data_IF_829547237115
#
_entry.id   IF_829547237115
#
_cell.length_a   1.000
_cell.length_b   1.000
_cell.length_c   1.000
_cell.angle_alpha   90.00
_cell.angle_beta   90.00
_cell.angle_gamma   90.00
#
_symmetry.space_group_name_H-M   'P 1'
#
loop_
_entity.id
_entity.type
_entity.pdbx_description
1 polymer ?
#
# COMPACT_ATOMS: atom_id res chain seq x y z
N UNK A 1 15.38 -18.19 10.91
CA UNK A 1 16.26 -17.56 10.87
C UNK A 1 16.82 -17.61 9.32
N UNK A 2 16.74 -16.20 8.72
CA UNK A 2 17.34 -16.36 7.27
C UNK A 2 17.86 -14.91 7.36
N UNK A 3 18.74 -14.70 5.42
CA UNK A 3 19.58 -13.29 5.63
C UNK A 3 18.53 -12.99 4.40
N UNK A 4 18.30 -11.94 4.94
CA UNK A 4 17.03 -11.07 3.94
C UNK A 4 17.73 -9.56 3.54
N UNK A 5 17.37 -9.31 2.34
CA UNK A 5 17.93 -7.71 1.74
C UNK A 5 16.72 -7.21 1.65
N UNK A 6 16.72 -6.20 2.39
CA UNK A 6 14.84 -4.64 1.96
C UNK A 6 15.37 -3.59 1.16
N UNK A 7 14.69 -3.33 0.71
CA UNK A 7 15.14 -2.43 -0.03
C UNK A 7 14.04 -1.32 -0.02
N UNK A 8 13.60 0.22 0.17
CA UNK A 8 12.83 1.09 -0.09
C UNK A 8 12.28 0.63 1.71
N UNK A 9 13.14 2.35 2.51
CA UNK A 9 12.76 2.22 3.85
C UNK A 9 11.64 3.21 4.04
N UNK A 10 11.00 3.88 3.48
CA UNK A 10 9.77 4.61 3.34
C UNK A 10 8.60 4.20 4.86
N UNK A 11 8.08 4.78 4.49
CA UNK A 11 6.64 4.90 6.09
C UNK A 11 6.01 3.37 6.05
N UNK A 12 6.71 2.36 5.25
CA UNK A 12 5.91 0.92 5.12
C UNK A 12 7.13 0.13 5.15
N UNK A 13 7.74 0.26 4.36
CA UNK A 13 9.54 -0.38 4.46
C UNK A 13 10.31 -0.26 5.63
N UNK A 14 10.50 0.86 6.65
CA UNK A 14 11.10 0.63 7.61
C UNK A 14 10.54 -0.30 8.46
N UNK A 15 9.14 0.26 9.34
CA UNK A 15 8.50 -0.85 10.30
C UNK A 15 8.21 -2.33 9.43
N UNK A 16 8.72 -2.41 8.45
CA UNK A 16 8.22 -4.31 7.78
C UNK A 16 10.17 -4.71 8.04
N UNK A 17 10.80 -4.00 7.78
CA UNK A 17 12.03 -4.35 8.14
C UNK A 17 12.31 -4.78 9.30
N UNK A 18 12.00 -3.80 10.40
CA UNK A 18 12.14 -3.86 11.90
C UNK A 18 11.35 -4.99 12.53
N UNK A 19 10.37 -5.60 11.59
CA UNK A 19 9.98 -6.59 12.61
C UNK A 19 10.33 -7.64 12.21
N UNK A 20 11.26 -7.80 10.59
CA UNK A 20 12.18 -8.92 10.25
C UNK A 20 13.60 -8.92 11.03
N UNK A 21 13.48 -7.81 11.91
CA UNK A 21 14.99 -8.16 12.66
C UNK A 21 14.39 -8.33 14.22
N UNK A 22 13.10 -8.29 14.42
CA UNK A 22 12.38 -8.52 15.51
C UNK A 22 11.90 -10.08 15.92
N UNK A 23 11.89 -10.76 14.59
CA UNK A 23 11.26 -12.33 14.39
C UNK A 23 13.34 -12.50 14.23
N UNK A 24 13.96 -12.03 14.48
CA UNK A 24 15.15 -13.04 14.64
C UNK A 24 16.12 -12.92 12.95
N UNK A 25 15.87 -12.24 11.95
CA UNK A 25 16.14 -12.55 10.80
C UNK A 25 17.41 -11.49 10.74
N UNK A 26 18.31 -12.23 9.94
CA UNK A 26 19.29 -11.05 9.40
C UNK A 26 19.34 -10.09 8.61
N UNK A 27 18.78 -8.85 8.43
CA UNK A 27 18.92 -7.78 7.27
C UNK A 27 19.64 -6.73 7.33
N UNK A 28 19.41 -6.98 5.74
CA UNK A 28 20.66 -5.90 4.75
C UNK A 28 19.48 -4.87 4.78
N UNK A 29 20.00 -3.74 4.26
CA UNK A 29 19.12 -2.55 4.71
C UNK A 29 19.80 -1.77 3.37
N UNK A 30 18.82 -1.66 2.23
CA UNK A 30 19.17 -0.23 1.37
C UNK A 30 18.07 0.73 1.17
N UNK A 31 18.99 2.17 0.83
CA UNK A 31 17.29 3.30 0.76
C UNK A 31 17.93 4.55 -0.04
N UNK A 32 17.95 4.79 -0.84
CA UNK A 32 18.72 6.77 -1.15
C UNK A 32 18.54 7.41 0.22
N UNK A 33 17.98 7.42 1.36
CA UNK A 33 18.06 8.05 2.02
C UNK A 33 18.59 7.53 3.21
N UNK A 34 19.73 7.79 3.35
CA UNK A 34 20.56 7.25 4.33
C UNK A 34 20.27 7.28 5.81
N UNK A 35 19.55 8.32 6.26
CA UNK A 35 19.33 8.99 7.85
C UNK A 35 18.25 7.34 7.92
N UNK A 36 17.10 6.83 7.45
CA UNK A 36 16.82 5.83 7.62
C UNK A 36 17.42 4.49 7.99
N UNK A 37 18.24 4.34 7.10
CA UNK A 37 19.37 3.24 7.12
C UNK A 37 19.86 3.02 8.32
N UNK A 38 20.79 4.20 8.88
CA UNK A 38 21.37 4.49 10.23
C UNK A 38 20.54 4.06 11.14
N UNK A 39 19.22 4.33 11.42
CA UNK A 39 18.06 4.60 11.97
C UNK A 39 18.15 2.71 12.34
N UNK A 40 17.68 1.96 11.49
CA UNK A 40 17.58 0.67 11.10
C UNK A 40 19.26 0.25 11.54
N UNK A 41 20.24 0.44 11.15
CA UNK A 41 21.22 0.04 11.84
C UNK A 41 21.46 0.47 13.19
N UNK A 42 21.21 1.19 14.15
CA UNK A 42 20.74 1.06 15.80
C UNK A 42 19.69 -0.11 16.17
N UNK A 43 19.34 -0.34 15.37
CA UNK A 43 18.28 -1.93 15.49
C UNK A 43 18.82 -3.28 15.07
N UNK A 44 20.17 -3.18 14.61
CA UNK A 44 20.70 -4.51 14.13
C UNK A 44 20.92 -4.91 12.68
N UNK A 45 20.20 -3.73 11.99
CA UNK A 45 20.28 -4.18 10.56
C UNK A 45 21.98 -3.71 10.20
N UNK A 46 22.12 -4.24 9.08
CA UNK A 46 23.39 -4.16 7.69
C UNK A 46 22.87 -3.50 6.76
N UNK A 47 23.38 -2.02 7.05
CA UNK A 47 23.24 -0.65 5.76
C UNK A 47 24.66 -1.40 4.38
N UNK A 48 23.76 -1.36 2.97
CA UNK A 48 24.41 -1.56 2.41
C UNK A 48 24.76 -0.06 1.42
N UNK A 49 25.75 -0.11 0.69
CA UNK A 49 25.85 1.16 -0.16
C UNK A 49 25.33 0.95 -1.78
N UNK A 50 25.11 -0.38 -2.07
CA UNK A 50 24.23 -0.11 -3.29
C UNK A 50 23.54 -1.70 -3.37
N UNK A 51 23.01 -2.04 -4.59
CA UNK A 51 21.82 -3.11 -4.75
C UNK A 51 23.19 -4.60 -4.49
N UNK A 52 24.69 -4.51 -5.48
CA UNK A 52 25.20 -5.43 -5.85
C UNK A 52 25.61 -5.92 -3.94
N UNK A 53 26.25 -4.96 -2.79
CA UNK A 53 26.26 -5.42 -1.54
C UNK A 53 25.29 -5.71 -1.05
N UNK A 54 23.76 -5.45 -1.08
CA UNK A 54 22.77 -6.26 -0.55
C UNK A 54 22.47 -7.77 -0.89
N UNK A 55 22.84 -7.72 -2.14
CA UNK A 55 22.11 -9.25 -3.14
C UNK A 55 22.90 -9.98 -2.32
N UNK A 56 24.24 -10.34 -2.15
CA UNK A 56 25.44 -10.95 -1.50
C UNK A 56 25.15 -11.90 -0.13
N UNK A 57 24.97 -13.03 -0.26
CA UNK A 57 24.74 -13.82 0.55
C UNK A 57 23.03 -13.79 1.75
N UNK A 58 22.15 -13.08 0.53
CA UNK A 58 21.12 -13.14 1.01
C UNK A 58 19.85 -14.39 0.40
N UNK A 59 18.95 -14.92 1.11
CA UNK A 59 18.24 -15.92 0.38
C UNK A 59 17.17 -15.65 -0.09
N UNK A 60 16.58 -13.93 0.25
CA UNK A 60 15.14 -13.22 0.44
C UNK A 60 15.57 -11.44 -0.07
N UNK A 61 15.33 -11.62 -1.12
CA UNK A 61 15.47 -10.30 -1.06
C UNK A 61 13.55 -9.86 -1.10
N UNK A 62 13.23 -8.35 -0.26
CA UNK A 62 11.47 -7.84 -0.27
C UNK A 62 12.01 -6.21 -0.63
N UNK A 63 11.10 -5.82 -1.53
CA UNK A 63 11.38 -4.27 -2.24
C UNK A 63 10.03 -3.81 -1.89
N UNK A 64 9.76 -2.44 -1.24
CA UNK A 64 8.31 -1.64 -1.06
C UNK A 64 9.09 -0.33 -1.28
N UNK A 65 8.68 0.21 -2.62
CA UNK A 65 8.83 0.98 -3.52
C UNK A 65 7.39 1.89 -4.13
N UNK A 66 8.00 3.02 -4.49
CA UNK A 66 7.31 4.42 -4.73
C UNK A 66 5.64 4.00 -5.94
N UNK A 67 6.93 3.17 -6.88
CA UNK A 67 5.98 2.84 -8.40
C UNK A 67 6.43 1.94 -9.26
N UNK A 68 5.90 1.51 -10.32
CA UNK A 68 6.41 0.21 -11.21
C UNK A 68 7.61 0.78 -11.43
N UNK A 69 7.73 2.19 -12.08
CA UNK A 69 9.23 2.46 -12.69
C UNK A 69 10.38 2.11 -12.23
N UNK A 70 9.78 2.23 -10.31
CA UNK A 70 11.16 2.15 -9.66
C UNK A 70 11.50 0.87 -9.15
N UNK A 71 10.05 -0.37 -9.37
CA UNK A 71 10.56 -1.16 -9.51
C UNK A 71 11.19 -2.35 -10.16
N UNK A 72 11.00 -1.70 -11.66
CA UNK A 72 11.53 -2.64 -13.22
C UNK A 72 12.80 -1.54 -12.81
N UNK A 73 13.24 -0.95 -12.56
CA UNK A 73 14.53 -0.39 -12.45
C UNK A 73 15.56 -0.87 -11.39
N UNK A 74 14.83 -1.37 -10.22
CA UNK A 74 15.84 -2.27 -9.30
C UNK A 74 15.79 -3.47 -9.34
N UNK A 75 14.82 -4.22 -10.32
CA UNK A 75 14.94 -5.74 -10.85
C UNK A 75 15.53 -5.56 -12.09
N UNK A 76 15.37 -4.91 -13.14
CA UNK A 76 15.83 -5.21 -14.08
C UNK A 76 17.31 -4.37 -14.90
N UNK A 77 17.33 -3.12 -14.16
CA UNK A 77 18.53 -2.41 -14.19
C UNK A 77 17.57 -1.26 -15.20
N UNK A 78 18.13 0.07 -15.29
CA UNK A 78 17.87 1.24 -15.94
C UNK A 78 18.45 1.12 -17.40
N UNK A 79 19.43 0.84 -18.26
CA UNK A 79 20.08 1.07 -19.11
C UNK A 79 20.64 0.43 -19.77
N UNK A 80 21.35 0.28 -20.77
CA UNK A 80 21.79 -1.43 -21.42
C UNK A 80 23.37 -1.23 -20.54
N UNK A 81 23.60 -2.70 -19.86
CA UNK A 81 24.90 -2.58 -18.64
C UNK A 81 24.40 -2.60 -17.90
N UNK A 82 23.49 -1.74 -17.19
CA UNK A 82 22.99 -1.45 -15.88
C UNK A 82 22.87 -3.03 -14.91
N UNK A 83 23.15 -3.84 -14.86
CA UNK A 83 22.65 -4.60 -13.66
C UNK A 83 21.78 -4.59 -12.60
N UNK A 84 20.37 -4.96 -12.54
CA UNK A 84 19.04 -5.01 -11.88
C UNK A 84 19.52 -6.53 -11.27
N UNK A 85 18.68 -6.44 -9.47
CA UNK A 85 18.74 -7.66 -8.74
C UNK A 85 18.36 -9.11 -9.38
N UNK A 86 17.55 -9.13 -10.99
CA UNK A 86 17.70 -9.91 -11.03
C UNK A 86 19.09 -10.65 -11.68
N UNK A 87 20.00 -10.07 -12.23
CA UNK A 87 21.61 -9.81 -12.52
C UNK A 87 22.97 -10.38 -11.56
N UNK A 88 22.03 -9.96 -9.99
CA UNK A 88 22.56 -9.83 -8.55
C UNK A 88 22.17 -11.27 -8.19
N UNK A 89 21.13 -11.56 -7.53
CA UNK A 89 21.01 -12.40 -7.22
C UNK A 89 21.53 -13.81 -7.12
N UNK A 90 21.39 -14.69 -6.00
CA UNK A 90 22.14 -16.47 -6.11
C UNK A 90 20.99 -16.89 -6.77
N UNK A 91 21.16 -18.08 -7.83
CA UNK A 91 20.24 -19.51 -8.15
C UNK A 91 19.52 -19.65 -6.40
N UNK A 92 17.79 -19.66 -6.88
CA UNK A 92 16.85 -19.96 -5.99
C UNK A 92 17.02 -18.92 -4.65
N UNK A 93 17.19 -18.03 -4.82
CA UNK A 93 16.92 -16.39 -4.12
C UNK A 93 15.38 -16.25 -4.58
N UNK A 94 14.45 -15.84 -3.33
CA UNK A 94 13.45 -15.83 -3.07
C UNK A 94 12.58 -14.06 -3.30
N UNK A 95 12.22 -13.48 -4.12
CA UNK A 95 11.75 -12.17 -4.72
C UNK A 95 10.53 -12.29 -4.23
N UNK A 96 10.45 -10.63 -3.46
CA UNK A 96 9.09 -10.47 -3.15
C UNK A 96 9.08 -9.13 -2.99
N UNK A 97 8.50 -8.38 -4.25
CA UNK A 97 7.38 -7.08 -3.95
C UNK A 97 6.62 -6.72 -3.33
N UNK A 98 6.23 -5.91 -2.64
CA UNK A 98 5.44 -5.27 -1.48
C UNK A 98 4.79 -4.00 -1.87
N UNK A 99 5.78 -3.48 -2.90
CA UNK A 99 5.18 -2.34 -3.36
C UNK A 99 3.56 -2.23 -3.73
N UNK A 100 2.92 -1.45 -4.22
CA UNK A 100 1.75 -1.16 -4.84
C UNK A 100 2.08 -0.21 -6.01
N UNK A 101 2.21 -0.97 -7.26
CA UNK A 101 2.21 -1.07 -8.62
C UNK A 101 0.98 -1.35 -9.69
N UNK A 102 1.51 -1.07 -11.02
CA UNK A 102 0.52 -1.94 -12.24
C UNK A 102 0.80 -2.96 -12.19
N UNK A 103 -0.40 -4.10 -12.52
CA UNK A 103 0.15 -5.43 -12.08
C UNK A 103 0.70 -5.67 -13.48
N UNK A 104 0.81 -5.27 -14.73
CA UNK A 104 1.80 -5.53 -15.85
C UNK A 104 3.72 -5.29 -15.09
N UNK A 105 3.73 -4.40 -14.71
CA UNK A 105 5.46 -4.19 -13.92
C UNK A 105 5.58 -5.35 -13.11
N UNK A 106 4.86 -5.83 -12.19
CA UNK A 106 5.30 -6.67 -11.68
C UNK A 106 5.28 -8.33 -12.51
N UNK A 107 4.14 -8.68 -13.55
CA UNK A 107 4.22 -9.54 -14.76
C UNK A 107 5.31 -9.78 -15.64
N UNK A 108 6.10 -8.43 -15.80
CA UNK A 108 7.16 -8.18 -16.21
C UNK A 108 8.31 -8.75 -15.75
N UNK A 109 8.07 -8.68 -14.28
CA UNK A 109 9.77 -8.76 -13.52
C UNK A 109 9.76 -10.23 -13.13
N UNK A 110 7.99 -10.65 -13.18
CA UNK A 110 7.78 -12.16 -12.74
C UNK A 110 8.41 -13.06 -13.87
N UNK A 111 8.33 -12.78 -14.87
CA UNK A 111 8.32 -13.51 -16.36
C UNK A 111 9.79 -13.36 -16.54
N UNK A 112 10.58 -12.26 -16.30
CA UNK A 112 11.95 -12.30 -16.14
C UNK A 112 13.14 -13.56 -15.31
N UNK A 113 12.13 -13.02 -13.94
CA UNK A 113 12.85 -13.81 -13.12
C UNK A 113 12.43 -15.51 -13.07
N UNK A 114 11.39 -15.73 -13.89
CA UNK A 114 11.48 -17.10 -14.43
C UNK A 114 12.21 -17.74 -15.24
N UNK A 115 12.80 -16.59 -16.24
CA UNK A 115 13.36 -16.89 -17.49
C UNK A 115 14.61 -17.20 -16.72
N UNK A 116 15.44 -16.85 -15.36
CA UNK A 116 16.25 -16.97 -14.82
C UNK A 116 16.53 -18.36 -13.93
N UNK A 117 14.69 -18.99 -13.52
CA UNK A 117 15.11 -19.73 -12.63
C UNK A 117 15.07 -19.04 -11.11
N UNK A 118 14.55 -18.02 -10.88
CA UNK A 118 13.88 -17.20 -9.75
C UNK A 118 12.99 -17.13 -9.37
N UNK A 119 12.22 -17.10 -8.50
CA UNK A 119 11.36 -17.01 -7.50
C UNK A 119 10.86 -15.86 -7.06
N UNK A 120 9.37 -15.40 -7.79
CA UNK A 120 8.77 -14.06 -7.67
C UNK A 120 7.73 -14.18 -6.70
N UNK A 121 7.00 -13.27 -6.00
CA UNK A 121 6.00 -12.90 -5.85
C UNK A 121 5.87 -11.52 -5.71
N UNK A 122 4.43 -10.45 -6.45
CA UNK A 122 4.23 -9.46 -5.99
C UNK A 122 3.31 -9.61 -4.68
N UNK A 123 3.42 -8.90 -3.61
CA UNK A 123 2.68 -9.21 -2.44
C UNK A 123 2.54 -7.44 -2.00
N UNK A 124 1.69 -6.69 -2.43
CA UNK A 124 1.17 -5.54 -2.24
C UNK A 124 0.77 -5.63 -0.48
N UNK A 125 0.83 -4.59 0.17
CA UNK A 125 -0.45 -4.56 1.58
C UNK A 125 -1.37 -4.00 1.42
N UNK A 126 -2.50 -4.21 2.39
CA UNK A 126 -3.27 -3.59 3.35
C UNK A 126 -3.10 -3.61 4.55
N UNK A 127 -3.37 -2.49 5.40
CA UNK A 127 -3.63 -2.03 7.25
C UNK A 127 -2.97 -0.98 7.06
N UNK A 128 -2.30 -0.16 6.48
CA UNK A 128 -1.21 1.42 6.49
C UNK A 128 -0.41 1.13 7.30
N UNK A 129 0.24 2.23 8.01
CA UNK A 129 1.67 2.34 8.62
C UNK A 129 1.16 2.11 9.68
N UNK A 130 0.25 2.07 10.31
CA UNK A 130 -0.01 1.17 12.05
C UNK A 130 -0.20 -0.23 11.80
N UNK A 131 -0.44 -0.86 10.49
CA UNK A 131 -0.76 -1.99 10.26
C UNK A 131 0.84 -2.34 9.84
N UNK A 132 1.71 -2.10 9.43
CA UNK A 132 2.90 -1.89 9.58
C UNK A 132 4.06 -2.39 10.54
N UNK A 133 3.65 -1.47 11.43
CA UNK A 133 4.84 -1.07 12.91
C UNK A 133 3.88 -2.74 13.99
N UNK A 134 2.58 -2.99 13.77
CA UNK A 134 1.81 -3.79 14.44
C UNK A 134 2.16 -5.19 13.66
N UNK A 135 2.79 -5.19 12.45
CA UNK A 135 3.01 -6.95 12.38
C UNK A 135 2.03 -7.24 12.03
N UNK A 136 0.78 -6.33 11.50
CA UNK A 136 -0.76 -6.58 11.15
C UNK A 136 -1.22 -6.59 9.48
N UNK A 137 0.00 -6.52 8.65
CA UNK A 137 -0.22 -6.07 7.53
C UNK A 137 -1.44 -7.72 6.78
N UNK A 138 -2.30 -7.18 5.61
CA UNK A 138 -2.57 -8.21 4.92
C UNK A 138 -1.60 -8.06 3.69
N UNK A 139 -1.33 -9.25 3.21
CA UNK A 139 -0.69 -9.67 1.96
C UNK A 139 -1.74 -10.21 1.19
N UNK A 140 -1.28 -9.54 -0.35
CA UNK A 140 -2.17 -10.27 -1.52
C UNK A 140 -1.17 -10.64 -2.48
N UNK A 141 -0.82 -12.07 -2.60
CA UNK A 141 0.39 -12.35 -3.20
C UNK A 141 0.05 -12.99 -4.37
N UNK A 142 0.78 -12.75 -5.42
CA UNK A 142 1.08 -13.13 -6.56
C UNK A 142 1.92 -14.02 -6.77
N UNK A 143 1.94 -15.29 -7.13
CA UNK A 143 2.92 -15.69 -7.70
C UNK A 143 2.94 -17.26 -7.59
N UNK A 144 3.63 -18.54 -8.40
CA UNK A 144 3.41 -19.48 -8.07
C UNK A 144 3.42 -20.23 -6.67
N UNK A 145 2.37 -21.46 -6.82
CA UNK A 145 2.23 -21.93 -5.28
C UNK A 145 3.58 -22.41 -5.07
N UNK A 146 4.82 -22.45 -5.18
CA UNK A 146 6.16 -22.73 -4.87
C UNK A 146 6.91 -21.77 -4.24
N UNK A 147 6.68 -20.55 -5.16
CA UNK A 147 7.22 -19.08 -4.08
C UNK A 147 6.19 -18.72 -3.58
N UNK A 148 4.93 -18.68 -3.40
CA UNK A 148 4.22 -18.64 -2.52
C UNK A 148 4.24 -19.08 -1.33
N UNK A 149 4.49 -20.14 -1.17
CA UNK A 149 4.74 -21.23 0.17
C UNK A 149 6.00 -20.84 0.71
N UNK A 150 7.47 -20.23 -0.09
CA UNK A 150 8.51 -19.84 0.41
C UNK A 150 7.83 -18.44 0.83
N UNK A 151 7.64 -17.76 0.08
CA UNK A 151 7.54 -16.24 0.80
C UNK A 151 5.97 -15.99 2.02
N UNK A 152 5.26 -17.08 2.18
CA UNK A 152 4.64 -17.01 3.49
C UNK A 152 5.00 -17.07 4.65
N UNK A 153 6.06 -18.17 4.94
CA UNK A 153 6.44 -18.09 6.21
C UNK A 153 7.44 -16.79 6.70
N UNK A 154 7.83 -15.97 5.66
CA UNK A 154 8.95 -15.14 5.98
C UNK A 154 7.61 -13.80 5.84
N UNK A 155 6.73 -13.34 5.06
CA UNK A 155 5.32 -12.74 5.54
C UNK A 155 4.37 -12.75 6.70
N UNK A 156 4.85 -13.97 7.30
CA UNK A 156 4.00 -13.73 9.14
C UNK A 156 4.43 -13.28 9.67
N UNK A 157 5.98 -12.61 9.72
CA UNK A 157 6.83 -12.14 10.41
C UNK A 157 6.18 -10.57 10.59
N UNK A 158 5.39 -9.86 9.39
CA UNK A 158 5.22 -8.66 8.78
C UNK A 158 3.90 -8.44 8.77
N UNK A 159 2.74 -9.67 8.81
CA UNK A 159 1.36 -9.20 8.01
C UNK A 159 0.87 -10.48 9.28
N UNK A 160 -0.65 -10.64 9.56
CA UNK A 160 -1.45 -11.50 10.01
C UNK A 160 -2.39 -12.10 8.94
N UNK A 161 -2.64 -11.75 8.05
CA UNK A 161 -3.41 -12.38 6.83
C UNK A 161 -2.67 -12.42 5.05
N UNK A 162 -2.62 -13.63 5.30
CA UNK A 162 -1.59 -13.52 3.56
C UNK A 162 -2.82 -14.65 2.94
N UNK A 163 -2.91 -13.90 1.86
CA UNK A 163 -3.65 -14.58 0.39
C UNK A 163 -2.88 -14.84 -0.94
N UNK A 164 -2.92 -16.00 -1.54
CA UNK A 164 -2.44 -16.47 -2.59
C UNK A 164 -3.92 -15.74 -3.56
N UNK A 165 -3.37 -14.86 -4.29
CA UNK A 165 -4.08 -14.62 -5.30
C UNK A 165 -4.19 -14.92 -6.48
N UNK A 166 -3.10 -15.73 -7.57
CA UNK A 166 -2.95 -15.97 -8.19
C UNK A 166 -1.35 -16.31 -8.88
N UNK A 167 -1.36 -15.89 -10.06
CA UNK A 167 0.34 -16.13 -10.41
C UNK A 167 0.80 -14.41 -10.29
N UNK A 168 1.87 -13.97 -10.96
CA UNK A 168 2.48 -12.89 -10.76
C UNK A 168 1.81 -11.77 -11.28
N UNK A 169 1.50 -10.48 -10.92
CA UNK A 169 0.56 -9.42 -10.57
C UNK A 169 -0.77 -9.33 -10.52
N UNK A 170 -1.07 -10.98 -10.09
CA UNK A 170 -2.49 -10.89 -9.36
C UNK A 170 -3.24 -10.59 -8.12
N UNK A 171 -1.79 -10.89 -7.07
CA UNK A 171 -1.66 -9.49 -5.88
C UNK A 171 -1.85 -8.20 -6.12
N UNK A 172 -1.26 -7.23 -6.77
CA UNK A 172 -1.54 -6.55 -7.16
C UNK A 172 -2.67 -6.04 -8.15
N UNK A 173 -3.27 -6.99 -8.75
CA UNK A 173 -4.98 -6.58 -9.52
C UNK A 173 -5.72 -6.88 -8.08
N UNK A 174 -5.76 -8.09 -6.80
CA UNK A 174 -6.54 -8.10 -5.63
C UNK A 174 -6.20 -6.72 -4.93
N UNK A 175 -4.96 -5.96 -5.15
CA UNK A 175 -4.79 -4.31 -4.07
C UNK A 175 -5.43 -3.50 -4.75
N UNK A 176 -5.53 -3.53 -6.16
CA UNK A 176 -6.30 -2.88 -7.14
C UNK A 176 -7.96 -2.65 -6.82
N UNK A 177 -8.03 -3.54 -7.13
CA UNK A 177 -9.90 -4.22 -6.54
C UNK A 177 -10.13 -3.64 -4.96
N UNK A 178 -9.69 -4.13 -4.17
CA UNK A 178 -9.51 -3.67 -2.72
C UNK A 178 -9.85 -2.06 -2.41
N UNK A 179 -8.60 -1.40 -2.97
CA UNK A 179 -8.73 -0.09 -2.89
C UNK A 179 -9.67 1.19 -4.09
N UNK A 180 -9.68 0.56 -4.96
CA UNK A 180 -10.99 0.80 -5.87
C UNK A 180 -12.40 0.71 -4.85
N UNK A 181 -12.65 0.13 -4.41
CA UNK A 181 -13.80 -0.02 -3.39
C UNK A 181 -13.48 0.47 -2.61
N UNK A 182 -12.92 0.38 -1.37
CA UNK A 182 -12.12 1.31 -0.97
C UNK A 182 -12.42 3.24 -0.75
N UNK A 183 -11.95 3.50 -2.23
CA UNK A 183 -12.39 4.74 -2.61
C UNK A 183 -13.42 5.03 -2.85
N UNK A 184 -14.41 4.40 -3.52
CA UNK A 184 -16.29 4.06 -3.38
C UNK A 184 -16.88 4.28 -1.88
N UNK A 185 -16.30 3.58 -1.17
CA UNK A 185 -17.13 3.57 -0.17
C UNK A 185 -16.40 5.18 0.94
N UNK A 186 -15.71 5.43 0.79
CA UNK A 186 -15.17 6.57 1.43
C UNK A 186 -16.07 8.07 0.83
N UNK A 187 -16.15 7.61 -0.48
CA UNK A 187 -16.83 8.95 -0.92
C UNK A 187 -18.31 8.39 -0.80
N UNK A 188 -18.69 7.58 -0.90
CA UNK A 188 -20.40 7.72 -1.09
C UNK A 188 -20.34 7.85 0.87
N UNK A 189 -19.83 7.39 1.83
CA UNK A 189 -19.70 7.32 3.36
C UNK A 189 -19.74 8.93 3.74
N UNK A 190 -18.75 9.82 3.38
CA UNK A 190 -18.64 11.35 3.05
C UNK A 190 -20.28 11.86 2.61
N UNK A 191 -20.54 11.53 1.48
CA UNK A 191 -21.58 12.37 0.62
C UNK A 191 -22.68 12.14 1.80
N UNK A 192 -22.78 10.76 2.38
CA UNK A 192 -24.14 10.74 3.12
C UNK A 192 -24.07 11.10 4.12
N UNK A 193 -23.21 11.19 4.80
CA UNK A 193 -23.28 12.23 6.01
C UNK A 193 -23.20 13.61 6.47
N UNK A 194 -22.44 13.76 5.31
CA UNK A 194 -23.07 15.03 4.66
C UNK A 194 -23.90 15.77 4.60
N UNK A 195 -24.77 14.90 4.00
CA UNK A 195 -26.24 14.96 3.43
C UNK A 195 -27.18 15.10 4.52
N UNK A 196 -26.97 14.08 5.77
CA UNK A 196 -27.49 14.25 6.92
C UNK A 196 -27.36 15.14 7.85
N UNK A 197 -26.14 16.20 8.08
CA UNK A 197 -25.58 16.32 8.64
C UNK A 197 -26.37 18.16 8.15
N UNK A 198 -26.49 18.56 7.09
CA UNK A 198 -26.81 19.30 6.17
C UNK A 198 -28.68 19.50 6.60
N UNK A 199 -29.39 18.11 6.65
CA UNK A 199 -30.27 18.39 7.10
C UNK A 199 -30.73 18.38 8.89
N UNK A 200 -29.75 18.50 9.80
CA UNK A 200 -29.79 18.56 10.81
C UNK A 200 -29.67 17.22 11.65
N UNK A 201 -29.20 16.09 11.30
CA UNK A 201 -28.84 14.83 11.74
C UNK A 201 -27.58 14.84 12.83
N UNK A 202 -27.61 14.54 14.10
CA UNK A 202 -26.00 14.56 14.79
C UNK A 202 -25.39 13.48 14.30
N UNK A 203 -24.11 13.84 13.54
CA UNK A 203 -23.51 12.54 12.92
C UNK A 203 -23.21 11.61 13.94
N UNK A 204 -22.88 11.15 15.12
CA UNK A 204 -23.16 10.09 15.34
C UNK A 204 -24.15 9.19 15.95
N UNK A 205 -25.67 9.73 15.58
CA UNK A 205 -26.27 8.84 15.89
C UNK A 205 -26.72 8.51 14.41
N UNK A 206 -26.50 9.02 12.95
CA UNK A 206 -26.74 8.72 11.80
C UNK A 206 -25.52 7.77 11.56
N UNK A 207 -24.43 7.40 12.16
CA UNK A 207 -23.48 6.94 11.74
C UNK A 207 -23.60 5.02 12.46
N UNK A 208 -23.97 5.85 13.38
CA UNK A 208 -25.10 4.05 14.47
C UNK A 208 -26.24 3.67 13.95
N UNK A 209 -26.84 5.00 13.05
CA UNK A 209 -28.19 4.05 12.14
C UNK A 209 -27.19 3.45 11.29
N UNK A 210 -26.59 3.94 9.98
CA UNK A 210 -26.03 3.21 9.05
C UNK A 210 -25.34 1.71 9.34
N UNK A 211 -24.86 1.89 10.89
CA UNK A 211 -23.72 0.71 11.44
C UNK A 211 -24.78 -0.53 11.63
N UNK A 212 -26.19 0.06 11.65
CA UNK A 212 -27.33 -1.04 12.31
C UNK A 212 -27.97 -1.32 11.01
N UNK A 213 -27.44 -0.74 10.01
CA UNK A 213 -28.34 -1.39 8.44
C UNK A 213 -27.81 -1.61 7.37
N UNK A 214 -28.13 -1.44 6.12
CA UNK A 214 -27.70 -1.74 5.07
C UNK A 214 -27.00 -0.69 4.28
N UNK A 215 -26.32 0.37 5.13
CA UNK A 215 -25.19 1.27 5.06
C UNK A 215 -23.67 0.90 5.20
N UNK A 216 -24.33 -0.24 6.47
CA UNK A 216 -22.81 -0.46 7.06
C UNK A 216 -21.61 -0.94 5.51
N UNK A 217 -20.36 -0.37 6.36
CA UNK A 217 -18.77 -0.62 5.29
C UNK A 217 -18.12 0.15 6.62
N UNK A 218 -17.08 -0.60 5.63
CA UNK A 218 -15.65 -0.74 6.63
C UNK A 218 -15.33 0.78 6.88
N UNK A 219 -15.83 1.73 6.11
CA UNK A 219 -15.62 3.35 6.22
C UNK A 219 -16.15 3.53 7.82
N UNK A 220 -17.02 3.66 8.20
CA UNK A 220 -18.15 3.49 9.09
C UNK A 220 -17.38 3.35 10.48
N UNK A 221 -17.14 1.86 10.01
CA UNK A 221 -17.03 0.65 10.97
C UNK A 221 -15.69 0.66 11.69
N UNK A 222 -14.72 1.17 10.95
CA UNK A 222 -13.22 0.89 11.71
C UNK A 222 -12.47 2.48 11.37
N UNK A 223 -12.81 3.50 10.17
CA UNK A 223 -12.11 4.79 9.88
C UNK A 223 -13.30 5.78 9.88
N UNK A 224 -14.41 6.06 11.05
CA UNK A 224 -15.17 6.90 10.09
C UNK A 224 -14.97 9.03 9.55
N UNK A 225 -15.16 9.47 8.96
CA UNK A 225 -14.45 10.47 8.01
C UNK A 225 -14.89 11.73 8.87
N UNK A 226 -16.25 11.99 9.98
CA UNK A 226 -16.61 13.16 10.26
C UNK A 226 -15.75 13.02 11.87
N UNK A 227 -15.11 14.49 11.89
CA UNK A 227 -14.76 14.48 13.06
C UNK A 227 -15.32 14.26 14.23
N UNK A 228 -14.90 13.69 15.49
CA UNK A 228 -15.65 13.79 17.04
C UNK A 228 -16.51 12.54 16.83
N UNK A 229 -16.85 11.99 16.07
CA UNK A 229 -17.68 10.59 15.27
C UNK A 229 -17.08 9.16 16.24
N UNK A 230 -15.34 9.01 15.93
CA UNK A 230 -14.75 7.92 16.14
C UNK A 230 -12.91 8.63 16.56
N UNK A 231 -12.80 8.44 17.89
CA UNK A 231 -11.62 9.13 18.36
C UNK A 231 -10.63 8.77 17.93
N UNK A 232 -10.30 7.91 17.74
CA UNK A 232 -8.85 6.81 16.93
C UNK A 232 -8.90 6.59 15.41
N UNK A 233 -9.87 7.33 14.97
CA UNK A 233 -10.11 7.54 13.50
C UNK A 233 -8.95 9.14 12.97
N UNK A 234 -8.03 9.07 11.61
CA UNK A 234 -7.58 10.47 11.33
C UNK A 234 -8.37 11.23 11.36
N UNK A 235 -9.83 11.41 11.24
CA UNK A 235 -10.38 12.52 11.09
C UNK A 235 -10.42 13.50 12.39
N UNK A 236 -10.75 12.79 13.74
CA UNK A 236 -10.69 13.23 14.67
C UNK A 236 -9.29 14.07 15.16
N UNK A 237 -8.32 13.53 14.53
CA UNK A 237 -7.00 14.41 14.69
C UNK A 237 -6.52 15.12 13.49
N UNK A 238 -7.37 16.16 13.04
CA UNK A 238 -7.35 16.98 11.95
C UNK A 238 -6.19 16.20 10.99
N UNK A 239 -7.39 14.80 10.16
CA UNK A 239 -6.76 14.01 9.37
C UNK A 239 -4.90 13.79 9.14
N UNK A 240 -4.62 13.57 9.96
CA UNK A 240 -3.08 12.87 9.95
C UNK A 240 -3.02 11.95 9.89
N UNK A 241 -2.38 11.53 8.35
CA UNK A 241 -2.61 10.56 7.46
C UNK A 241 -1.99 9.14 7.80
N UNK A 242 -3.10 8.25 8.39
CA UNK A 242 -2.47 6.63 8.32
C UNK A 242 -2.66 6.05 6.50
N UNK A 243 -3.26 6.85 5.92
CA UNK A 243 -3.04 6.99 4.39
C UNK A 243 -3.73 7.71 3.44
N UNK A 244 -2.79 8.51 3.27
CA UNK A 244 -2.76 9.99 2.20
C UNK A 244 -3.57 9.82 1.26
N UNK A 245 -4.40 11.11 0.91
CA UNK A 245 -5.12 11.13 0.14
C UNK A 245 -4.12 11.24 -1.80
N UNK A 246 -3.24 11.77 -1.71
CA UNK A 246 -2.64 11.39 -3.02
C UNK A 246 -1.94 9.78 -3.58
N UNK A 247 -1.90 9.11 -2.17
CA UNK A 247 -1.76 7.53 -2.40
C UNK A 247 -3.20 7.09 -2.68
N UNK A 248 -4.07 7.23 -2.41
CA UNK A 248 -5.86 7.14 -2.61
C UNK A 248 -5.74 7.03 -4.70
N UNK A 249 -5.58 8.33 -4.55
CA UNK A 249 -6.16 9.18 -6.47
C UNK A 249 -4.82 7.88 -6.71
N UNK A 250 -3.62 8.24 -6.56
CA UNK A 250 -2.53 6.76 -7.42
C UNK A 250 -3.16 5.45 -7.17
N UNK A 251 -3.79 5.04 -6.34
CA UNK A 251 -4.21 3.46 -6.87
C UNK A 251 -5.19 3.50 -7.21
N UNK A 252 -6.38 4.65 -7.09
CA UNK A 252 -7.38 4.90 -8.02
C UNK A 252 -7.21 4.89 -9.59
N UNK A 253 -6.34 5.29 -9.70
CA UNK A 253 -5.67 5.71 -11.01
C UNK A 253 -4.90 4.27 -11.45
N UNK A 254 -4.51 3.52 -10.61
CA UNK A 254 -3.67 2.22 -11.37
C UNK A 254 -5.07 1.19 -11.25
N UNK A 255 -6.16 1.21 -10.76
CA UNK A 255 -7.56 1.37 -10.90
C UNK A 255 -8.15 1.41 -12.41
N UNK A 256 -7.86 2.55 -12.82
CA UNK A 256 -8.56 2.70 -14.38
C UNK A 256 -7.75 2.70 -15.25
N UNK A 257 -6.58 2.64 -15.31
CA UNK A 257 -5.74 2.18 -16.29
C UNK A 257 -5.63 0.75 -16.40
N UNK A 258 -6.00 -0.11 -14.89
CA UNK A 258 -6.44 -1.73 -15.34
C UNK A 258 -7.55 -1.91 -16.55
N UNK A 259 -8.71 -0.83 -15.82
CA UNK A 259 -9.97 -1.19 -16.42
C UNK A 259 -9.85 -1.02 -17.73
N UNK A 260 -9.53 0.28 -18.37
CA UNK A 260 -9.22 0.53 -19.49
C UNK A 260 -8.48 -0.64 -20.30
N UNK A 261 -7.18 -1.09 -20.13
CA UNK A 261 -6.80 -2.20 -20.62
C UNK A 261 -7.68 -3.78 -20.18
N UNK A 262 -8.37 -3.71 -20.38
CA UNK A 262 -9.53 -5.09 -19.53
C UNK A 262 -10.46 -4.67 -20.31
N UNK A 263 -10.96 -3.56 -20.65
CA UNK A 263 -11.99 -2.56 -21.29
C UNK A 263 -13.64 -3.31 -20.03
N UNK A 264 -12.86 -3.22 -19.04
CA UNK A 264 -14.01 -3.17 -17.67
C UNK A 264 -14.44 -1.90 -17.35
N UNK A 265 -16.22 -1.78 -17.24
CA UNK A 265 -16.73 -0.81 -16.31
C UNK A 265 -16.59 -0.52 -15.52
N UNK A 266 -16.22 1.02 -15.34
CA UNK A 266 -15.68 1.02 -13.42
C UNK A 266 -16.26 2.65 -13.48
N UNK A 267 -17.73 2.84 -13.66
CA UNK A 267 -18.01 4.25 -13.10
C UNK A 267 -17.62 5.08 -11.62
N UNK A 268 -17.77 4.50 -10.75
CA UNK A 268 -17.98 4.55 -9.52
C UNK A 268 -16.57 5.14 -8.62
N UNK A 269 -15.76 4.23 -9.42
CA UNK A 269 -14.59 4.22 -9.66
C UNK A 269 -13.60 5.63 -10.17
N UNK A 270 -14.43 5.81 -11.12
CA UNK A 270 -13.89 6.94 -12.09
C UNK A 270 -14.34 7.92 -11.76
N UNK A 271 -15.77 8.41 -10.77
CA UNK A 271 -16.23 9.41 -9.96
C UNK A 271 -15.03 9.73 -8.93
N UNK A 272 -15.31 8.46 -7.98
CA UNK A 272 -14.29 8.81 -6.74
C UNK A 272 -12.99 9.03 -7.31
N UNK A 273 -12.39 8.69 -8.19
CA UNK A 273 -10.78 9.16 -8.41
C UNK A 273 -10.83 11.00 -8.41
N UNK A 274 -11.78 11.13 -9.76
CA UNK A 274 -12.02 12.43 -9.37
C UNK A 274 -12.66 13.41 -8.51
N UNK A 275 -13.46 12.78 -7.38
CA UNK A 275 -13.18 13.40 -6.20
C UNK A 275 -12.26 13.84 -5.84
N UNK A 276 -11.01 12.93 -5.59
CA UNK A 276 -9.50 12.49 -4.51
C UNK A 276 -8.55 13.36 -5.59
N UNK A 277 -8.93 13.87 -6.79
CA UNK A 277 -8.08 14.44 -7.87
C UNK A 277 -8.68 15.93 -7.84
N UNK A 278 -9.79 16.81 -7.29
CA UNK A 278 -10.02 17.31 -6.87
C UNK A 278 -9.63 17.97 -5.57
N UNK A 279 -9.77 17.16 -4.77
CA UNK A 279 -9.54 17.38 -3.17
C UNK A 279 -7.85 17.16 -2.87
N UNK A 280 -7.43 17.03 -4.12
CA UNK A 280 -5.61 16.84 -3.86
C UNK A 280 -5.47 18.26 -4.57
N UNK A 281 -5.88 18.68 -5.60
CA UNK A 281 -5.77 19.96 -6.06
C UNK A 281 -6.09 21.11 -5.41
N UNK A 282 -7.01 21.19 -4.73
CA UNK A 282 -7.21 21.89 -3.00
C UNK A 282 -6.04 22.06 -2.37
N UNK A 283 -4.77 21.28 -2.28
CA UNK A 283 -3.89 21.37 -1.28
C UNK A 283 -3.76 20.31 0.00
N UNK A 284 -4.84 19.18 0.03
CA UNK A 284 -5.07 18.29 0.43
C UNK A 284 -3.97 16.91 0.28
N UNK A 285 -3.48 16.60 -0.50
CA UNK A 285 -3.05 15.97 -0.88
C UNK A 285 -1.95 14.74 0.53
N UNK A 286 -1.25 15.87 0.84
CA UNK A 286 -0.78 15.32 2.01
C UNK A 286 -1.91 14.71 3.31
N UNK A 287 -2.84 15.15 3.58
CA UNK A 287 -3.76 14.54 4.58
C UNK A 287 -4.28 13.22 4.40
N UNK A 288 -4.95 12.35 5.20
CA UNK A 288 -5.93 11.18 5.17
C UNK A 288 -6.45 11.73 4.33
N UNK A 289 -6.84 10.21 3.79
CA UNK A 289 -7.82 10.24 2.54
C UNK A 289 -9.13 10.17 3.13
N UNK A 290 -9.58 10.01 4.47
CA UNK A 290 -10.73 10.57 5.11
C UNK A 290 -11.33 12.04 4.98
N UNK A 291 -10.09 12.88 4.89
CA UNK A 291 -9.83 14.16 4.72
C UNK A 291 -11.30 14.84 3.24
N UNK A 292 -11.67 13.79 1.93
CA UNK A 292 -12.08 13.93 1.38
C UNK A 292 -13.67 14.50 1.93
N UNK A 293 -14.22 14.25 3.27
CA UNK A 293 -15.28 14.54 3.86
C UNK A 293 -15.50 16.10 3.80
N UNK A 294 -14.10 16.77 4.10
CA UNK A 294 -14.30 18.44 4.26
C UNK A 294 -14.53 19.21 2.63
N UNK A 295 -14.11 18.15 2.14
CA UNK A 295 -15.11 18.52 0.31
C UNK A 295 -16.50 18.58 0.35
N UNK A 296 -17.24 17.96 1.00
CA UNK A 296 -18.95 18.24 1.25
C UNK A 296 -19.25 18.78 2.11
N UNK A 297 -17.96 18.86 3.01
CA UNK A 297 -18.71 20.18 4.24
C UNK A 297 -18.84 21.58 3.70
N UNK A 298 -20.16 21.95 3.98
CA UNK A 298 -20.11 23.49 3.77
C UNK A 298 -19.32 24.63 3.97
N UNK A 299 -18.62 25.29 3.59
CA UNK A 299 -17.96 26.22 4.59
C UNK A 299 -18.82 27.40 5.54
N UNK A 300 -19.31 26.81 6.55
CA UNK A 300 -20.05 27.55 7.38
C UNK A 300 -19.58 29.25 7.64
N UNK A 301 -18.61 29.31 6.88
CA UNK A 301 -18.13 31.06 7.22
C UNK A 301 -18.57 32.18 6.03
N UNK A 302 -19.83 31.44 5.55
CA UNK A 302 -20.46 32.78 5.10
C UNK A 302 -21.93 32.97 5.76
N UNK A 303 -21.24 33.55 7.12
CA UNK A 303 -22.02 33.99 8.06
C UNK A 303 -23.06 35.30 7.17
N UNK A 304 -24.39 34.62 6.65
CA UNK A 304 -25.36 35.75 6.16
C UNK A 304 -24.99 37.42 6.39
N UNK A 305 -24.65 38.20 5.42
CA UNK A 305 -24.90 39.96 5.55
C UNK A 305 -26.28 39.81 5.05
#
# INVERSE_FOLDING_TARGET
>A
MQNIGFIGLGNMGAPMAENLLKAGHQVKVFDLNQAVCEKLAQQGASVCANLEELAQGVSCIITMLPAGEHVRSVYLGTHQGDKGLLDLVAENSLLIDSSTIDPQSARLVGEEAAKRGLDFVDAPVSGGVAGAHAATLTFIVGGSDNAFARAETILKDMGKNIFHAGQAGDGQMGKICNNLMLGILMSGTCEALNLGIDNGLDPTVLSNIMLQSSGRNWALELYNPCPGVMENAPASRGYQPGFMSKLMLKDLGLGLDAAAKSQSSVPMGALARNLYAFHNAAGNEELDFSSLFEFYAKNNNESVG
#
